data_IF_154519414763
#
_entry.id   IF_154519414763
#
_cell.length_a   1.000
_cell.length_b   1.000
_cell.length_c   1.000
_cell.angle_alpha   90.00
_cell.angle_beta   90.00
_cell.angle_gamma   90.00
#
_symmetry.space_group_name_H-M   'P 1'
#
loop_
_entity.id
_entity.type
_entity.pdbx_description
1 polymer ?
#
# COMPACT_ATOMS: atom_id res chain seq x y z
N UNK A 1 -31.61 -74.21 14.64
CA UNK A 1 -32.36 -73.34 13.61
C UNK A 1 -31.26 -71.62 14.26
N UNK A 2 -30.83 -72.14 15.50
CA UNK A 2 -29.71 -70.94 16.19
C UNK A 2 -28.65 -70.35 15.71
N UNK A 3 -27.85 -71.07 14.43
CA UNK A 3 -26.82 -70.53 13.80
C UNK A 3 -27.03 -69.87 12.86
N UNK A 4 -27.89 -69.87 11.86
CA UNK A 4 -28.41 -68.83 11.15
C UNK A 4 -29.03 -66.95 11.31
N UNK A 5 -29.48 -67.24 12.98
CA UNK A 5 -29.63 -65.66 13.39
C UNK A 5 -28.45 -65.16 13.88
N UNK A 6 -27.13 -65.84 14.58
CA UNK A 6 -26.08 -65.14 14.95
C UNK A 6 -25.86 -64.46 13.72
N UNK A 7 -24.97 -64.77 12.78
CA UNK A 7 -24.64 -64.83 12.00
C UNK A 7 -25.31 -63.51 10.83
N UNK A 8 -26.38 -63.36 11.19
CA UNK A 8 -27.43 -62.15 10.81
C UNK A 8 -27.22 -61.26 11.61
N UNK A 9 -27.06 -61.32 12.79
CA UNK A 9 -26.72 -60.33 13.92
C UNK A 9 -25.40 -59.68 13.74
N UNK A 10 -24.25 -60.46 13.50
CA UNK A 10 -22.87 -60.13 13.26
C UNK A 10 -22.54 -59.48 11.70
N UNK A 11 -23.68 -59.37 10.90
CA UNK A 11 -23.57 -58.95 9.58
C UNK A 11 -23.85 -57.35 10.02
N UNK A 12 -25.63 -57.25 11.01
CA UNK A 12 -25.94 -56.02 11.01
C UNK A 12 -24.69 -55.01 11.66
N UNK A 13 -24.15 -55.64 13.00
CA UNK A 13 -23.24 -55.29 13.57
C UNK A 13 -21.79 -54.53 13.18
N UNK A 14 -21.46 -54.99 12.03
CA UNK A 14 -20.71 -54.95 10.86
C UNK A 14 -20.82 -53.63 9.96
N UNK A 15 -22.36 -53.66 9.66
CA UNK A 15 -22.30 -52.45 8.97
C UNK A 15 -23.03 -51.61 9.43
N UNK A 16 -23.47 -51.69 10.62
CA UNK A 16 -23.64 -50.04 11.33
C UNK A 16 -22.22 -49.84 11.73
N UNK A 17 -21.28 -50.25 12.70
CA UNK A 17 -19.91 -49.80 12.49
C UNK A 17 -19.34 -49.43 11.37
N UNK A 18 -19.26 -50.19 9.75
CA UNK A 18 -18.91 -49.32 8.61
C UNK A 18 -19.14 -47.94 8.42
N UNK A 19 -20.49 -47.77 8.30
CA UNK A 19 -21.35 -46.62 8.20
C UNK A 19 -21.04 -45.82 9.57
N UNK A 20 -20.82 -45.58 10.66
CA UNK A 20 -20.54 -44.94 11.58
C UNK A 20 -19.24 -44.30 10.91
N UNK A 21 -18.10 -45.08 11.04
CA UNK A 21 -16.27 -44.38 10.35
C UNK A 21 -16.31 -43.76 9.39
N UNK A 22 -17.29 -44.44 8.20
CA UNK A 22 -17.67 -43.64 6.90
C UNK A 22 -17.93 -41.91 7.26
N UNK A 23 -18.92 -41.89 8.10
CA UNK A 23 -19.59 -40.77 8.91
C UNK A 23 -18.50 -39.69 9.98
N UNK A 24 -17.83 -40.20 10.81
CA UNK A 24 -16.86 -39.88 11.22
C UNK A 24 -15.69 -38.91 10.40
N UNK A 25 -14.97 -39.94 9.05
CA UNK A 25 -14.36 -39.37 8.38
C UNK A 25 -14.82 -38.06 7.18
N UNK A 26 -16.15 -37.74 7.18
CA UNK A 26 -16.28 -37.09 6.43
C UNK A 26 -16.63 -35.49 7.14
N UNK A 27 -16.51 -35.46 8.32
CA UNK A 27 -16.37 -34.53 9.30
C UNK A 27 -14.98 -34.04 9.58
N UNK A 28 -14.02 -34.31 8.79
CA UNK A 28 -12.72 -34.27 9.05
C UNK A 28 -11.73 -32.73 8.19
N UNK A 29 -12.86 -32.35 7.05
CA UNK A 29 -12.36 -31.29 6.02
C UNK A 29 -12.78 -29.79 6.05
N UNK A 30 -13.42 -29.30 7.02
CA UNK A 30 -14.35 -28.67 7.19
C UNK A 30 -13.19 -26.99 7.42
N UNK A 31 -12.47 -27.23 8.14
CA UNK A 31 -12.08 -26.39 9.12
C UNK A 31 -10.88 -25.27 8.68
N UNK A 32 -10.86 -25.15 7.25
CA UNK A 32 -9.10 -24.69 6.93
C UNK A 32 -9.49 -23.78 5.57
N UNK A 33 -10.67 -23.48 5.37
CA UNK A 33 -11.02 -22.73 3.81
C UNK A 33 -11.63 -21.14 4.61
N UNK A 34 -12.26 -21.12 6.10
CA UNK A 34 -12.18 -20.10 6.19
C UNK A 34 -11.80 -19.46 7.30
N UNK A 35 -10.46 -19.19 7.47
CA UNK A 35 -9.64 -18.85 8.56
C UNK A 35 -10.19 -17.12 8.96
N UNK A 36 -10.65 -16.97 9.66
CA UNK A 36 -11.00 -15.59 10.17
C UNK A 36 -9.74 -14.85 10.02
N UNK A 37 -8.53 -14.73 10.01
CA UNK A 37 -7.47 -13.89 9.54
C UNK A 37 -7.35 -13.85 8.29
N UNK A 38 -8.00 -14.78 7.59
CA UNK A 38 -7.61 -14.25 5.76
C UNK A 38 -8.77 -13.17 5.24
N UNK A 39 -9.74 -12.90 6.11
CA UNK A 39 -10.38 -12.01 5.78
C UNK A 39 -9.96 -10.49 6.49
N UNK A 40 -8.69 -10.62 7.52
CA UNK A 40 -8.23 -9.61 7.97
C UNK A 40 -7.86 -8.41 6.86
N UNK A 41 -8.06 -7.32 7.13
CA UNK A 41 -7.54 -6.16 6.52
C UNK A 41 -6.20 -5.75 6.83
N UNK A 42 -5.15 -5.84 6.21
CA UNK A 42 -3.79 -5.05 6.70
C UNK A 42 -3.93 -3.90 7.53
N UNK A 43 -2.97 -3.96 8.28
CA UNK A 43 -3.26 -2.43 9.49
C UNK A 43 -2.43 -1.60 9.33
N UNK A 44 -1.80 -1.86 7.51
CA UNK A 44 -0.96 -0.84 7.42
C UNK A 44 -1.68 0.07 6.51
N UNK A 45 -0.89 1.11 6.58
CA UNK A 45 -1.35 2.00 5.38
C UNK A 45 -0.98 1.51 4.14
N UNK A 46 -1.99 1.54 3.46
CA UNK A 46 -1.76 0.95 2.09
C UNK A 46 -3.19 -0.07 1.83
N UNK A 47 -3.75 0.01 0.94
CA UNK A 47 -4.74 -0.81 0.02
C UNK A 47 -4.55 -1.57 -0.70
N UNK A 48 -5.29 -2.76 -0.55
CA UNK A 48 -5.01 -4.69 -1.52
C UNK A 48 -6.34 -4.47 -2.39
N UNK A 49 -6.11 -4.75 -3.84
CA UNK A 49 -7.06 -4.51 -4.88
C UNK A 49 -6.73 -5.87 -5.65
N UNK A 50 -7.52 -7.05 -6.29
CA UNK A 50 -7.14 -7.74 -7.45
C UNK A 50 -8.33 -6.99 -8.47
N UNK A 51 -7.63 -7.17 -9.11
CA UNK A 51 -7.77 -6.72 -10.85
C UNK A 51 -7.25 -8.04 -11.71
N UNK A 52 -8.17 -8.93 -11.83
CA UNK A 52 -8.44 -10.30 -12.04
C UNK A 52 -7.47 -11.64 -11.87
N UNK A 53 -6.85 -11.32 -12.75
CA UNK A 53 -5.25 -12.23 -12.07
C UNK A 53 -3.96 -11.45 -11.23
N UNK A 54 -4.26 -10.05 -11.67
CA UNK A 54 -3.38 -9.54 -11.09
C UNK A 54 -3.63 -9.05 -9.87
N UNK A 55 -3.13 -9.38 -8.83
CA UNK A 55 -2.86 -8.92 -7.20
C UNK A 55 -2.48 -7.87 -6.89
N UNK A 56 -2.54 -6.62 -6.52
CA UNK A 56 -2.33 -5.29 -5.97
C UNK A 56 -2.46 -5.13 -4.44
N UNK A 57 -1.31 -4.95 -3.98
CA UNK A 57 -0.96 -4.63 -2.68
C UNK A 57 -0.14 -3.82 -2.58
N UNK A 58 -0.36 -2.96 -1.12
CA UNK A 58 0.27 -2.12 -0.60
C UNK A 58 0.30 -0.85 -1.04
N UNK A 59 -1.41 -0.61 -2.01
CA UNK A 59 -1.39 0.46 -2.91
C UNK A 59 -1.48 1.42 -2.03
N UNK A 60 -0.62 2.59 -2.33
CA UNK A 60 -1.02 4.50 -1.34
C UNK A 60 0.14 4.72 -2.41
N UNK A 61 -0.10 6.18 -2.06
CA UNK A 61 0.60 7.75 -1.96
C UNK A 61 1.45 7.75 -1.20
N UNK A 62 2.57 7.71 -1.76
CA UNK A 62 3.83 7.85 -0.30
C UNK A 62 4.14 9.07 0.45
N UNK A 63 4.64 9.16 1.28
CA UNK A 63 4.43 10.07 2.89
C UNK A 63 5.61 11.26 2.07
N UNK A 64 5.47 12.20 1.19
CA UNK A 64 6.31 13.18 1.39
C UNK A 64 7.05 13.84 2.44
N UNK A 65 8.35 14.21 2.55
CA UNK A 65 9.10 15.06 3.70
C UNK A 65 8.08 15.67 4.73
N UNK A 66 7.72 16.59 4.27
CA UNK A 66 6.55 17.78 4.31
C UNK A 66 5.27 17.09 5.13
N UNK A 67 4.93 15.82 4.66
CA UNK A 67 3.37 15.18 4.76
C UNK A 67 2.39 15.50 4.39
N UNK A 68 2.72 16.58 3.70
CA UNK A 68 1.99 16.80 2.00
C UNK A 68 2.26 17.21 1.08
N UNK A 69 1.30 17.24 -0.14
CA UNK A 69 2.05 17.80 -1.51
C UNK A 69 0.67 18.81 -1.51
N UNK A 70 1.07 19.98 -2.55
CA UNK A 70 0.42 21.27 -3.08
C UNK A 70 0.16 21.09 -4.02
N UNK A 71 -1.27 21.70 -4.71
CA UNK A 71 -0.95 21.82 -6.15
C UNK A 71 -0.22 22.31 -6.47
N UNK A 72 -0.25 21.92 -7.90
CA UNK A 72 1.00 21.83 -8.99
C UNK A 72 2.53 20.90 -8.49
N UNK A 73 2.15 20.17 -7.67
CA UNK A 73 2.57 19.51 -6.97
C UNK A 73 3.32 18.16 -7.34
N UNK A 74 4.24 17.61 -7.18
CA UNK A 74 4.48 15.91 -7.39
C UNK A 74 4.03 14.76 -6.31
N UNK A 75 3.42 13.86 -6.49
CA UNK A 75 3.21 12.77 -5.51
C UNK A 75 3.58 11.38 -5.91
N UNK A 76 5.07 10.95 -5.38
CA UNK A 76 5.32 9.45 -5.88
C UNK A 76 4.12 8.45 -5.06
N UNK A 77 3.52 7.49 -5.77
CA UNK A 77 3.04 6.27 -5.24
C UNK A 77 3.97 4.78 -4.83
N UNK A 78 3.16 4.21 -4.31
CA UNK A 78 3.67 3.07 -4.21
C UNK A 78 3.14 2.08 -4.27
N UNK A 79 3.08 0.76 -4.74
CA UNK A 79 2.69 -0.65 -5.66
C UNK A 79 3.05 -1.83 -5.65
N UNK A 80 2.88 -2.77 -5.21
CA UNK A 80 3.05 -4.01 -5.52
C UNK A 80 1.97 -4.56 -6.14
N UNK A 81 2.56 -5.61 -7.57
CA UNK A 81 1.93 -5.92 -8.53
C UNK A 81 2.27 -6.98 -8.48
N UNK A 82 1.60 -8.42 -8.25
CA UNK A 82 1.51 -9.64 -8.52
C UNK A 82 0.94 -10.59 -9.50
N UNK A 83 1.38 -11.42 -10.63
CA UNK A 83 0.29 -11.80 -11.49
C UNK A 83 0.98 -13.33 -11.26
N UNK A 84 -0.67 -13.39 -10.94
CA UNK A 84 -1.29 -14.85 -10.67
C UNK A 84 -1.06 -16.10 -11.68
N UNK A 85 -0.66 -15.37 -12.99
CA UNK A 85 -1.25 -16.01 -14.06
C UNK A 85 -0.04 -16.65 -14.62
N UNK A 86 0.01 -17.92 -15.68
CA UNK A 86 0.93 -18.53 -16.27
C UNK A 86 1.08 -17.64 -17.50
N UNK A 87 0.37 -16.41 -18.28
CA UNK A 87 1.04 -15.85 -18.80
C UNK A 87 1.53 -14.61 -18.51
N UNK A 88 2.69 -13.91 -19.08
CA UNK A 88 2.52 -12.13 -18.76
C UNK A 88 1.49 -11.27 -18.96
N UNK A 89 1.67 -10.49 -18.21
CA UNK A 89 0.56 -9.08 -18.29
C UNK A 89 1.65 -7.31 -18.25
N UNK A 90 0.91 -7.01 -18.98
CA UNK A 90 1.73 -5.68 -19.41
C UNK A 90 0.50 -4.40 -18.26
N UNK A 91 0.82 -3.52 -17.71
CA UNK A 91 0.63 -2.36 -17.02
C UNK A 91 0.60 -1.41 -18.43
N UNK A 92 0.15 -0.81 -18.94
CA UNK A 92 -0.27 -0.14 -20.66
C UNK A 92 -0.79 1.61 -19.84
N UNK A 93 -1.28 1.67 -18.91
CA UNK A 93 -1.57 3.20 -19.00
C UNK A 93 -1.82 3.00 -16.94
N UNK A 94 -1.49 4.22 -16.78
CA UNK A 94 -2.01 4.82 -15.33
C UNK A 94 -2.56 6.07 -15.04
N UNK A 95 -3.53 6.51 -14.95
CA UNK A 95 -4.13 7.96 -14.77
C UNK A 95 -4.98 8.07 -13.57
N UNK A 96 -4.99 9.69 -13.45
CA UNK A 96 -5.83 10.13 -12.26
C UNK A 96 -6.61 11.26 -12.52
N UNK A 97 -7.53 11.52 -11.92
CA UNK A 97 -8.47 12.80 -12.24
C UNK A 97 -7.50 13.74 -11.45
N UNK A 98 -7.06 14.00 -10.39
CA UNK A 98 -6.41 14.67 -9.38
C UNK A 98 -4.61 15.31 -9.75
N UNK A 99 -4.33 14.61 -11.00
CA UNK A 99 -2.72 15.01 -11.33
C UNK A 99 -3.25 15.27 -13.14
N UNK A 100 -2.25 16.10 -13.45
CA UNK A 100 -2.39 16.30 -15.10
C UNK A 100 -1.51 14.99 -15.67
N UNK A 101 -1.13 14.59 -15.27
CA UNK A 101 0.03 13.17 -15.48
C UNK A 101 0.17 12.24 -14.59
N UNK A 102 0.55 11.24 -15.01
CA UNK A 102 1.35 9.91 -14.58
C UNK A 102 2.32 9.42 -15.26
N UNK A 103 3.99 9.80 -14.22
CA UNK A 103 4.69 9.43 -14.82
C UNK A 103 5.60 8.09 -14.14
N UNK A 104 6.15 7.54 -15.65
CA UNK A 104 7.14 6.09 -14.73
C UNK A 104 9.02 7.15 -14.71
N UNK A 105 8.81 7.50 -13.54
CA UNK A 105 9.97 7.96 -12.89
C UNK A 105 10.96 6.74 -12.45
N UNK A 106 12.04 7.12 -12.54
CA UNK A 106 13.09 6.31 -12.15
C UNK A 106 14.58 7.68 -11.17
N UNK A 107 14.66 7.09 -10.32
CA UNK A 107 15.42 7.79 -9.39
C UNK A 107 17.05 7.49 -9.94
N UNK A 108 17.39 8.87 -11.14
CA UNK A 108 18.69 8.88 -11.15
C UNK A 108 20.01 8.45 -10.26
N UNK A 109 20.03 8.04 -9.57
CA UNK A 109 20.72 8.12 -8.37
C UNK A 109 22.26 8.19 -9.35
N UNK A 110 22.72 9.65 -9.25
CA UNK A 110 23.92 9.63 -9.69
C UNK A 110 25.30 8.61 -9.42
N UNK A 111 25.70 8.17 -10.55
CA UNK A 111 26.59 6.73 -9.98
C UNK A 111 27.16 6.60 -8.84
N UNK A 112 27.36 5.40 -8.51
CA UNK A 112 28.19 4.66 -7.59
C UNK A 112 28.23 3.32 -8.10
N UNK A 113 29.46 3.17 -9.09
CA UNK A 113 29.22 1.58 -10.19
C UNK A 113 29.05 0.44 -9.56
N UNK A 114 28.55 -0.84 -9.46
CA UNK A 114 28.18 -1.77 -8.76
C UNK A 114 29.24 -3.08 -8.49
N UNK A 115 29.21 -3.00 -7.26
CA UNK A 115 29.52 -4.34 -6.30
C UNK A 115 28.88 -5.40 -6.20
N UNK A 116 29.06 -6.34 -6.92
CA UNK A 116 28.40 -7.47 -6.86
C UNK A 116 28.36 -8.53 -5.19
N UNK A 117 27.24 -9.02 -5.01
CA UNK A 117 27.34 -10.08 -4.12
C UNK A 117 26.16 -10.58 -3.56
N UNK A 118 25.93 -11.56 -2.92
CA UNK A 118 25.14 -12.19 -1.56
C UNK A 118 24.12 -11.81 -1.13
N UNK A 119 22.90 -12.47 -1.29
CA UNK A 119 21.97 -13.17 -0.68
C UNK A 119 22.20 -12.91 1.04
N UNK A 120 22.05 -12.43 1.54
CA UNK A 120 21.90 -12.68 3.08
C UNK A 120 20.31 -12.56 3.56
N UNK A 121 20.21 -14.48 3.55
CA UNK A 121 18.65 -14.69 4.71
C UNK A 121 18.82 -14.18 5.70
N UNK A 122 18.07 -13.85 6.52
CA UNK A 122 17.92 -14.24 8.06
C UNK A 122 16.95 -14.88 8.02
N UNK A 123 16.97 -16.18 8.70
CA UNK A 123 16.78 -16.45 10.18
C UNK A 123 15.87 -16.03 10.74
N UNK A 124 14.89 -16.21 11.15
CA UNK A 124 14.23 -16.13 12.33
C UNK A 124 14.58 -16.12 13.37
N UNK A 125 14.12 -15.72 14.77
CA UNK A 125 14.30 -15.89 15.85
C UNK A 125 13.35 -15.33 16.63
N UNK A 126 12.43 -15.33 17.56
CA UNK A 126 11.91 -14.68 18.73
C UNK A 126 10.82 -13.33 19.04
N UNK A 127 9.82 -13.27 19.20
CA UNK A 127 9.43 -13.46 20.80
C UNK A 127 9.54 -12.32 21.42
N UNK A 128 8.22 -11.11 21.68
CA UNK A 128 7.91 -11.02 22.87
C UNK A 128 6.66 -10.26 22.62
N UNK A 129 5.78 -10.36 23.39
CA UNK A 129 4.43 -9.12 23.58
C UNK A 129 4.38 -9.07 24.96
N UNK A 130 4.48 -7.97 25.61
CA UNK A 130 3.04 -7.58 26.19
C UNK A 130 2.42 -6.33 26.59
N UNK A 131 1.44 -5.82 26.34
CA UNK A 131 0.67 -4.70 26.58
C UNK A 131 0.93 -3.47 28.00
N UNK A 132 0.28 -2.87 27.35
CA UNK A 132 -0.55 -2.03 28.35
C UNK A 132 -0.14 -0.52 28.04
N UNK A 133 -1.34 0.22 27.64
CA UNK A 133 -2.38 0.59 28.63
C UNK A 133 -2.43 2.17 28.94
N UNK A 134 -3.44 2.82 28.38
CA UNK A 134 -3.81 4.13 28.86
C UNK A 134 -4.41 5.17 28.07
N UNK A 135 -5.71 5.26 28.29
CA UNK A 135 -6.53 6.62 27.59
C UNK A 135 -5.82 7.83 28.66
N UNK A 136 -5.77 8.83 28.36
CA UNK A 136 -7.31 10.08 28.96
C UNK A 136 -7.39 10.81 28.01
N UNK A 137 -8.75 11.54 27.43
CA UNK A 137 -9.43 12.54 26.98
C UNK A 137 -8.91 13.92 28.22
N UNK A 138 -9.02 14.92 28.60
CA UNK A 138 -10.14 15.96 28.74
C UNK A 138 -10.41 17.15 27.94
N UNK A 139 -11.84 17.05 28.18
CA UNK A 139 -12.40 18.76 27.92
C UNK A 139 -12.02 19.91 26.97
N UNK A 140 -13.14 19.99 25.67
CA UNK A 140 -14.32 21.00 26.63
C UNK A 140 -13.46 22.74 25.91
N UNK A 141 -13.85 23.56 25.41
CA UNK A 141 -14.88 24.16 25.16
C UNK A 141 -15.06 25.70 24.24
N UNK A 142 -16.56 26.03 23.82
CA UNK A 142 -16.48 27.18 23.13
C UNK A 142 -15.88 27.95 22.12
N UNK A 143 -17.45 28.25 21.49
CA UNK A 143 -17.48 29.57 20.29
C UNK A 143 -17.48 31.22 20.54
N UNK A 144 -16.87 31.75 19.90
CA UNK A 144 -17.86 32.78 19.49
C UNK A 144 -16.82 33.36 18.18
N UNK A 145 -18.27 33.81 16.97
CA UNK A 145 -18.05 34.77 16.10
C UNK A 145 -17.92 35.53 16.19
N UNK A 146 -17.10 36.74 15.14
CA UNK A 146 -17.64 38.01 14.52
C UNK A 146 -16.27 38.50 13.53
N UNK A 147 -16.91 38.88 12.35
CA UNK A 147 -16.40 40.16 12.08
C UNK A 147 -15.81 40.20 10.32
N UNK A 148 -17.05 40.63 9.97
CA UNK A 148 -16.96 41.78 8.68
C UNK A 148 -16.02 41.59 7.53
N UNK A 149 -16.87 41.65 6.01
CA UNK A 149 -16.00 42.04 5.23
C UNK A 149 -15.27 43.02 4.51
N UNK A 150 -14.41 42.73 4.28
CA UNK A 150 -13.96 44.07 3.14
C UNK A 150 -13.51 43.58 1.89
N UNK A 151 -13.74 44.35 0.63
CA UNK A 151 -13.48 43.77 -0.61
C UNK A 151 -12.47 44.89 -1.55
N UNK A 152 -11.82 44.55 -1.43
CA UNK A 152 -11.11 45.39 -2.75
C UNK A 152 -9.75 44.28 -3.28
N UNK A 153 -9.59 44.65 -4.78
CA UNK A 153 -8.73 44.26 -5.73
C UNK A 153 -7.85 45.11 -5.84
N UNK A 154 -6.40 45.39 -6.08
CA UNK A 154 -6.44 45.48 -7.37
C UNK A 154 -5.51 44.44 -8.46
N UNK A 155 -5.66 45.16 -8.74
CA UNK A 155 -5.08 44.74 -10.85
C UNK A 155 -3.89 44.50 -10.69
N UNK A 156 -3.25 43.62 -11.57
CA UNK A 156 -2.27 43.48 -12.30
C UNK A 156 -0.36 44.20 -12.04
N UNK A 157 0.44 43.67 -11.77
CA UNK A 157 1.76 43.78 -11.70
C UNK A 157 2.73 42.25 -12.49
N UNK A 158 2.40 42.30 -13.51
CA UNK A 158 3.48 41.32 -14.30
C UNK A 158 4.84 41.81 -14.10
N UNK A 159 5.94 40.61 -13.25
CA UNK A 159 7.13 40.74 -13.22
C UNK A 159 7.93 39.47 -13.38
N UNK A 160 7.65 39.34 -14.87
CA UNK A 160 8.58 37.94 -15.19
C UNK A 160 10.09 38.16 -15.12
N UNK A 161 9.89 37.29 -13.90
CA UNK A 161 11.33 36.99 -13.79
C UNK A 161 11.59 35.01 -13.82
N UNK A 162 12.14 34.86 -14.94
CA UNK A 162 12.42 33.72 -14.99
C UNK A 162 13.47 33.04 -13.59
N UNK A 163 12.73 32.63 -12.52
CA UNK A 163 13.09 31.86 -11.57
C UNK A 163 12.97 30.88 -12.06
N UNK A 164 14.76 29.97 -12.59
CA UNK A 164 15.08 28.65 -13.12
C UNK A 164 15.18 28.13 -11.28
N UNK A 165 13.52 27.83 -11.50
CA UNK A 165 13.23 26.78 -9.74
C UNK A 165 13.69 25.44 -10.25
N UNK A 166 15.10 25.37 -9.92
CA UNK A 166 15.52 24.09 -9.79
C UNK A 166 14.39 22.72 -8.71
N UNK A 167 13.70 22.74 -9.66
CA UNK A 167 12.96 21.59 -9.78
C UNK A 167 14.20 20.29 -10.39
N UNK A 168 14.97 19.24 -9.71
CA UNK A 168 15.33 18.26 -10.31
C UNK A 168 14.59 17.83 -11.05
N UNK A 169 14.63 17.66 -12.29
CA UNK A 169 13.89 17.15 -13.26
C UNK A 169 13.81 15.84 -13.00
N UNK A 170 12.81 15.60 -12.59
CA UNK A 170 12.56 13.93 -12.47
C UNK A 170 12.09 13.68 -14.08
N UNK A 171 13.26 12.93 -14.37
CA UNK A 171 13.27 12.33 -15.74
C UNK A 171 12.44 11.47 -15.33
N UNK A 172 11.28 10.86 -16.51
CA UNK A 172 10.46 9.84 -16.38
C UNK A 172 9.60 9.97 -17.73
N UNK A 173 9.26 9.04 -18.30
CA UNK A 173 8.22 8.81 -19.35
C UNK A 173 7.23 8.51 -19.12
N UNK A 174 6.34 9.35 -19.93
CA UNK A 174 4.16 9.90 -19.74
C UNK A 174 4.15 8.26 -20.46
N UNK A 175 4.67 7.52 -21.45
CA UNK A 175 3.82 6.51 -22.22
C UNK A 175 5.11 5.55 -21.54
N UNK A 176 4.64 4.61 -20.59
CA UNK A 176 5.64 3.43 -20.33
C UNK A 176 4.79 1.86 -20.52
N UNK A 177 5.48 1.03 -20.32
CA UNK A 177 4.54 -0.31 -20.59
C UNK A 177 5.86 -1.00 -19.69
N UNK A 178 5.02 -1.65 -18.26
CA UNK A 178 5.60 -2.43 -17.28
C UNK A 178 4.62 -3.81 -17.35
N UNK A 179 6.13 -4.70 -18.19
CA UNK A 179 5.87 -6.34 -18.32
C UNK A 179 5.93 -6.84 -16.63
N UNK A 180 4.85 -7.68 -16.68
CA UNK A 180 5.13 -8.39 -15.38
C UNK A 180 4.79 -9.95 -15.23
N UNK A 181 5.96 -10.36 -15.49
CA UNK A 181 5.77 -11.69 -15.67
C UNK A 181 5.02 -12.56 -15.31
N UNK A 182 5.04 -14.22 -15.73
CA UNK A 182 4.04 -15.18 -14.99
C UNK A 182 4.20 -15.73 -14.21
N UNK A 183 3.79 -15.80 -12.74
CA UNK A 183 4.12 -16.06 -11.37
C UNK A 183 4.99 -15.35 -10.66
N UNK A 184 5.07 -14.04 -11.27
CA UNK A 184 6.29 -12.77 -10.86
C UNK A 184 5.28 -11.76 -10.30
N UNK A 185 6.28 -11.30 -9.46
CA UNK A 185 5.58 -9.68 -9.20
C UNK A 185 6.75 -8.87 -9.45
N UNK A 186 6.12 -7.49 -9.77
CA UNK A 186 6.54 -6.14 -9.86
C UNK A 186 6.55 -5.36 -8.49
N UNK A 187 7.43 -4.55 -8.18
CA UNK A 187 7.64 -3.57 -6.78
C UNK A 187 7.93 -2.00 -7.65
N UNK A 188 6.69 -1.05 -7.03
CA UNK A 188 7.10 -0.34 -7.96
C UNK A 188 7.41 1.00 -6.61
N UNK A 189 8.38 1.58 -6.37
CA UNK A 189 8.35 2.63 -5.25
C UNK A 189 9.99 3.34 -5.19
N UNK A 190 9.84 4.37 -4.27
CA UNK A 190 10.70 5.14 -4.38
C UNK A 190 11.77 4.64 -3.41
N UNK A 191 11.75 4.06 -2.96
CA UNK A 191 12.78 2.88 -2.24
C UNK A 191 13.71 2.19 -3.30
N UNK A 192 12.92 1.28 -4.68
CA UNK A 192 13.41 0.39 -5.08
C UNK A 192 13.90 1.04 -6.54
N UNK A 193 13.83 2.60 -6.57
CA UNK A 193 14.24 3.66 -7.70
C UNK A 193 13.65 3.27 -8.81
N UNK A 194 12.49 2.72 -8.96
CA UNK A 194 11.70 3.05 -10.23
C UNK A 194 10.19 3.04 -9.15
N UNK A 195 9.47 3.83 -9.98
CA UNK A 195 7.93 4.48 -9.15
C UNK A 195 7.09 5.35 -10.06
N UNK A 196 5.39 5.17 -9.93
CA UNK A 196 5.05 5.77 -10.26
C UNK A 196 4.91 7.62 -9.93
N UNK A 197 4.77 8.41 -10.57
CA UNK A 197 4.54 9.87 -10.11
C UNK A 197 3.37 10.48 -10.49
N UNK A 198 2.76 11.03 -9.56
CA UNK A 198 1.60 11.90 -10.16
C UNK A 198 2.16 13.25 -9.87
N UNK A 199 2.47 14.08 -11.37
CA UNK A 199 2.91 15.21 -11.80
C UNK A 199 1.73 16.32 -12.28
N UNK A 200 1.76 17.61 -11.73
CA UNK A 200 0.62 18.47 -11.92
C UNK A 200 -0.35 18.11 -11.03
N UNK A 201 -0.47 17.41 -10.07
CA UNK A 201 -1.55 17.67 -9.07
C UNK A 201 -2.22 19.13 -9.26
N UNK A 202 -3.68 18.40 -9.05
CA UNK A 202 -4.73 19.97 -9.20
C UNK A 202 -5.22 20.20 -8.10
N UNK A 203 -5.26 19.88 -7.11
CA UNK A 203 -5.21 20.38 -5.48
C UNK A 203 -4.23 19.55 -4.91
N UNK A 204 -4.27 20.08 -3.50
CA UNK A 204 -3.32 19.82 -2.02
C UNK A 204 -4.06 18.03 -1.74
N UNK A 205 -2.92 17.44 -1.24
CA UNK A 205 -2.97 16.22 -1.35
C UNK A 205 -2.43 15.96 0.51
N UNK A 206 -3.01 15.34 0.95
CA UNK A 206 -2.75 16.06 2.73
C UNK A 206 -3.08 14.54 3.25
N UNK A 207 -3.18 14.16 4.74
CA UNK A 207 -3.11 13.26 5.30
C UNK A 207 -4.24 12.89 5.07
N UNK A 208 -4.79 12.01 5.30
CA UNK A 208 -6.30 11.41 5.52
C UNK A 208 -7.28 11.45 3.86
N UNK A 209 -6.22 12.28 2.87
CA UNK A 209 -6.79 12.13 1.73
C UNK A 209 -6.62 11.16 1.19
N UNK A 210 -8.04 10.78 -0.10
CA UNK A 210 -7.66 9.71 -0.88
C UNK A 210 -7.49 10.33 -2.41
N UNK A 211 -7.03 9.39 -3.13
CA UNK A 211 -6.22 9.89 -4.23
C UNK A 211 -6.66 8.66 -5.50
N UNK A 212 -7.64 9.10 -6.08
CA UNK A 212 -8.28 8.14 -6.96
C UNK A 212 -7.43 7.68 -8.35
N UNK A 213 -6.77 6.82 -8.40
CA UNK A 213 -5.89 5.96 -9.32
C UNK A 213 -6.77 5.18 -10.15
N UNK A 214 -6.56 5.30 -11.81
CA UNK A 214 -6.87 4.00 -12.71
C UNK A 214 -5.65 3.59 -13.56
N UNK A 215 -5.98 2.21 -12.79
CA UNK A 215 -4.68 1.13 -13.94
C UNK A 215 -5.27 0.15 -15.22
N UNK A 216 -4.64 0.27 -16.62
CA UNK A 216 -5.15 -0.65 -16.79
C UNK A 216 -3.73 -1.92 -17.51
N UNK A 217 -4.55 -2.83 -18.00
CA UNK A 217 -3.89 -3.86 -17.67
C UNK A 217 -4.48 -4.53 -19.68
N UNK A 218 -3.10 -4.81 -20.08
CA UNK A 218 -2.80 -5.86 -21.28
C UNK A 218 -4.21 -6.60 -21.75
N UNK A 219 -4.45 -7.53 -20.32
CA UNK A 219 -5.52 -8.48 -20.34
C UNK A 219 -6.94 -7.77 -20.54
N UNK A 220 -6.73 -6.79 -20.58
CA UNK A 220 -8.00 -6.01 -21.14
C UNK A 220 -9.08 -5.72 -19.55
N UNK A 221 -8.03 -5.59 -18.36
CA UNK A 221 -8.76 -4.86 -17.52
C UNK A 221 -8.39 -4.01 -17.09
N UNK A 222 -8.92 -3.23 -16.22
CA UNK A 222 -8.85 -1.64 -15.57
C UNK A 222 -9.77 -1.57 -14.36
N UNK A 223 -8.58 -1.05 -13.49
CA UNK A 223 -8.92 -0.96 -11.71
C UNK A 223 -9.28 0.23 -11.53
N UNK A 224 -10.02 1.08 -10.68
CA UNK A 224 -10.05 2.18 -10.38
C UNK A 224 -9.83 2.20 -8.69
N UNK A 225 -9.08 2.77 -8.11
CA UNK A 225 -9.24 2.86 -6.85
C UNK A 225 -8.72 4.04 -5.93
N UNK A 226 -8.96 4.45 -4.68
CA UNK A 226 -8.77 5.45 -4.24
C UNK A 226 -7.64 5.18 -3.05
N UNK A 227 -6.75 5.43 -3.59
CA UNK A 227 -5.04 5.51 -2.92
C UNK A 227 -5.29 6.35 -1.56
N UNK A 228 -5.07 5.59 -0.25
CA UNK A 228 -4.61 6.83 0.97
C UNK A 228 -3.38 6.88 0.53
N UNK A 229 -3.05 8.17 1.48
CA UNK A 229 -1.86 8.96 1.60
C UNK A 229 -0.87 7.87 3.02
N UNK A 230 0.35 7.23 2.75
CA UNK A 230 0.28 6.36 3.59
C UNK A 230 1.41 6.85 4.47
N UNK A 231 2.08 5.62 5.31
CA UNK A 231 3.23 6.31 6.00
C UNK A 231 4.32 5.95 5.10
N UNK A 232 5.78 7.07 5.44
CA UNK A 232 6.63 6.74 4.76
C UNK A 232 7.55 5.23 4.84
N UNK A 233 8.33 4.65 3.75
CA UNK A 233 8.77 3.32 4.63
C UNK A 233 10.38 3.60 5.18
N UNK A 234 10.69 4.93 4.95
CA UNK A 234 12.24 5.06 6.04
C UNK A 234 11.29 6.41 6.90
N UNK A 235 11.38 5.75 8.30
CA UNK A 235 10.84 6.98 8.95
C UNK A 235 11.93 8.02 9.00
N UNK A 236 11.62 9.64 8.66
CA UNK A 236 12.28 10.74 8.65
C UNK A 236 13.28 10.75 9.51
N UNK A 237 14.86 11.26 9.85
CA UNK A 237 15.92 10.98 10.53
C UNK A 237 15.34 12.40 11.83
N UNK A 238 14.96 12.05 13.25
CA UNK A 238 14.85 12.90 13.49
C UNK A 238 16.16 13.60 14.35
N UNK A 239 16.26 15.10 14.31
CA UNK A 239 17.34 15.62 14.58
C UNK A 239 16.91 16.39 15.96
N UNK A 240 17.48 15.39 17.29
CA UNK A 240 17.21 16.34 18.72
C UNK A 240 17.59 17.66 18.57
N UNK A 241 16.85 18.57 18.85
CA UNK A 241 17.62 19.80 18.99
C UNK A 241 17.57 19.34 20.42
N UNK A 242 18.98 19.62 20.74
CA UNK A 242 19.78 19.84 22.28
C UNK A 242 19.88 20.91 22.20
N UNK A 243 18.99 21.32 23.36
CA UNK A 243 19.16 22.95 23.76
C UNK A 243 20.53 22.93 23.81
N UNK A 244 21.12 23.85 23.33
CA UNK A 244 22.83 24.29 24.52
C UNK A 244 22.68 24.50 25.38
N UNK A 245 23.22 23.41 26.56
CA UNK A 245 23.57 23.91 27.74
C UNK A 245 24.52 25.24 27.82
N UNK A 246 24.39 26.10 28.19
CA UNK A 246 25.06 27.26 28.70
C UNK A 246 25.68 27.11 29.47
N UNK A 247 27.11 26.03 29.62
CA UNK A 247 27.82 26.05 31.18
C UNK A 247 28.16 27.75 31.23
N UNK A 248 26.76 27.82 32.37
CA UNK A 248 27.07 29.02 33.59
C UNK A 248 28.56 28.53 33.79
N UNK A 249 29.45 30.27 33.94
CA UNK A 249 30.65 30.55 34.20
C UNK A 249 30.10 30.50 35.37
N UNK A 250 30.85 29.82 36.04
CA UNK A 250 31.59 29.99 37.74
C UNK A 250 33.36 31.05 37.92
#
# INVERSE_FOLDING_TARGET
MERREASAAAARVRWAAALAVVGLALAGCGASRSAQTGETNSAISGIDVDAGVIAMRDMQVDFGERGFYLEGGQAPLRIWMDNQSTESVVLEAVTSPVADAVILATDVVAEETPGAGESATPSADATESPSAGASPSPTASDSPSAGASDSASPTAGASESPSESLFAEVVGERDFEIEIAPDSYVRLAPTTGSFLLLDGLNQDVKMGSKVEVTFVFSNGEAVTVDLPMGTPEVAPSRSYFEPRHEEGAE
#
